data_IF_721985173694
#
_entry.id   IF_721985173694
#
_cell.length_a   1.000
_cell.length_b   1.000
_cell.length_c   1.000
_cell.angle_alpha   90.00
_cell.angle_beta   90.00
_cell.angle_gamma   90.00
#
_symmetry.space_group_name_H-M   'P 1'
#
loop_
_entity.id
_entity.type
_entity.pdbx_description
1 polymer ?
#
# COMPACT_ATOMS: atom_id res chain seq x y z
N UNK A 1 -1.08 -21.87 -0.52
CA UNK A 1 -0.84 -22.47 0.45
C UNK A 1 0.27 -22.56 0.78
N UNK A 2 0.96 -22.05 1.18
CA UNK A 2 2.62 -21.74 1.23
C UNK A 2 3.00 -22.81 2.69
N UNK A 3 3.34 -23.79 2.73
CA UNK A 3 4.12 -25.06 3.31
C UNK A 3 4.94 -24.50 4.69
N UNK A 4 4.34 -24.83 5.79
CA UNK A 4 5.18 -24.54 6.98
C UNK A 4 6.16 -26.24 6.92
N UNK A 5 6.87 -25.58 7.13
CA UNK A 5 8.41 -26.90 6.70
C UNK A 5 9.37 -26.60 8.45
N UNK A 6 9.59 -27.63 8.75
CA UNK A 6 10.54 -27.07 10.65
C UNK A 6 12.18 -26.43 10.08
N UNK A 7 12.74 -26.40 8.96
CA UNK A 7 13.81 -26.22 8.66
C UNK A 7 13.77 -24.66 8.59
N UNK A 8 12.71 -23.72 8.06
CA UNK A 8 12.23 -22.36 7.94
C UNK A 8 12.36 -21.72 9.49
N UNK A 9 12.27 -22.90 10.61
CA UNK A 9 12.20 -21.87 11.76
C UNK A 9 13.90 -21.82 12.53
N UNK A 10 14.56 -22.38 11.98
CA UNK A 10 16.09 -22.35 12.93
C UNK A 10 16.61 -21.31 12.45
N UNK A 11 16.09 -20.71 10.60
CA UNK A 11 17.08 -19.73 9.75
C UNK A 11 16.52 -18.26 10.67
N UNK A 12 15.32 -18.04 11.50
CA UNK A 12 15.18 -17.30 11.79
C UNK A 12 15.50 -16.42 13.22
N UNK A 13 16.89 -17.43 13.83
CA UNK A 13 17.39 -17.19 15.16
C UNK A 13 18.60 -16.35 14.89
N UNK A 14 18.86 -15.89 14.06
CA UNK A 14 19.79 -15.05 13.92
C UNK A 14 19.64 -13.62 13.45
N UNK A 15 18.47 -13.31 12.96
CA UNK A 15 17.78 -12.06 12.86
C UNK A 15 17.75 -11.55 14.18
N UNK A 16 18.46 -10.43 14.56
CA UNK A 16 18.61 -9.43 15.67
C UNK A 16 17.42 -9.02 16.02
N UNK A 17 16.70 -9.18 17.26
CA UNK A 17 15.52 -8.77 17.63
C UNK A 17 15.03 -7.00 17.97
N UNK A 18 14.44 -6.44 16.59
CA UNK A 18 14.54 -5.26 16.74
C UNK A 18 14.07 -4.65 15.06
N UNK A 19 13.87 -5.61 14.31
CA UNK A 19 13.28 -4.92 13.34
C UNK A 19 11.73 -6.37 12.83
N UNK A 20 11.02 -5.78 13.52
CA UNK A 20 9.95 -7.27 12.72
C UNK A 20 9.18 -6.31 11.54
N UNK A 21 9.44 -7.00 10.26
CA UNK A 21 9.25 -6.49 9.02
C UNK A 21 7.44 -7.18 8.80
N UNK A 22 6.74 -6.57 8.90
CA UNK A 22 5.23 -6.65 9.34
C UNK A 22 4.88 -7.67 7.54
N UNK A 23 5.44 -6.86 6.63
CA UNK A 23 5.36 -7.21 5.58
C UNK A 23 6.81 -7.57 4.90
N UNK A 24 6.74 -7.98 3.62
CA UNK A 24 8.07 -8.22 2.64
C UNK A 24 7.28 -7.91 1.35
N UNK A 25 6.31 -8.38 0.68
CA UNK A 25 5.03 -8.68 -0.23
C UNK A 25 4.04 -7.72 -0.25
N UNK A 26 3.35 -6.97 -1.35
CA UNK A 26 2.08 -6.82 -1.23
C UNK A 26 0.84 -7.51 -0.78
N UNK A 27 0.73 -8.97 -1.04
CA UNK A 27 -0.24 -9.77 -0.61
C UNK A 27 -0.44 -9.94 1.43
N UNK A 28 0.71 -10.09 1.98
CA UNK A 28 0.46 -9.70 3.45
C UNK A 28 -0.21 -9.05 3.73
N UNK A 29 -0.36 -7.56 3.67
CA UNK A 29 -1.56 -6.76 4.03
C UNK A 29 -2.72 -6.82 3.02
N UNK A 30 -3.35 -5.76 3.96
CA UNK A 30 -5.03 -5.74 3.82
C UNK A 30 -5.35 -5.44 2.30
N UNK A 31 -6.29 -5.35 1.78
CA UNK A 31 -6.64 -5.18 0.36
C UNK A 31 -6.75 -3.42 0.33
N UNK A 32 -6.72 -3.05 1.33
CA UNK A 32 -6.78 -1.10 1.59
C UNK A 32 -5.63 -0.97 1.68
N UNK A 33 -3.99 -1.46 1.93
CA UNK A 33 -2.74 -0.76 2.40
C UNK A 33 -1.82 -2.08 1.45
N UNK A 34 -0.45 -1.08 1.01
CA UNK A 34 0.95 -1.70 0.42
C UNK A 34 1.40 -1.65 1.22
N UNK A 35 2.27 -2.48 0.55
CA UNK A 35 4.18 -2.55 1.73
C UNK A 35 4.72 -1.52 1.25
N UNK A 36 5.23 -0.62 2.43
CA UNK A 36 5.52 0.59 1.95
C UNK A 36 6.86 0.31 3.33
N UNK A 37 8.17 0.09 2.84
CA UNK A 37 9.52 0.31 3.80
C UNK A 37 9.27 -1.09 4.20
N UNK A 38 8.96 -2.08 4.07
CA UNK A 38 8.55 -3.11 4.80
C UNK A 38 7.09 -3.21 6.04
N UNK A 39 6.35 -1.79 6.09
CA UNK A 39 5.52 -1.43 6.16
C UNK A 39 3.83 -1.39 5.69
N UNK A 40 2.53 -1.98 6.38
CA UNK A 40 1.66 -2.05 5.68
C UNK A 40 0.77 -0.71 6.21
N UNK A 41 1.23 -0.01 4.88
CA UNK A 41 0.49 1.53 5.39
C UNK A 41 -0.21 1.60 4.08
N UNK A 42 -1.47 2.80 4.57
CA UNK A 42 -2.34 3.05 3.47
C UNK A 42 -1.29 4.25 2.09
N UNK A 43 -1.21 3.43 1.35
CA UNK A 43 -0.55 4.78 0.24
C UNK A 43 -1.26 5.79 -0.31
N UNK A 44 -2.85 5.97 0.13
CA UNK A 44 -3.34 7.16 -0.21
C UNK A 44 -2.82 7.92 0.95
N UNK A 45 -2.45 7.76 2.31
CA UNK A 45 -2.12 8.81 3.12
C UNK A 45 -0.89 9.19 2.70
N UNK A 46 0.01 9.59 1.62
CA UNK A 46 0.65 10.04 1.08
C UNK A 46 0.38 11.09 0.48
N UNK A 47 0.61 12.29 0.50
CA UNK A 47 -0.04 13.93 -0.24
C UNK A 47 0.52 13.44 -1.65
N UNK A 48 1.11 12.89 -2.28
CA UNK A 48 1.80 12.49 -3.37
C UNK A 48 1.22 11.34 -4.35
N UNK A 49 0.05 10.62 -3.49
CA UNK A 49 -0.53 9.40 -4.10
C UNK A 49 -1.57 9.82 -5.13
N UNK A 50 -2.15 10.78 -5.33
CA UNK A 50 -2.97 11.22 -6.27
C UNK A 50 -2.99 12.81 -6.75
N UNK A 51 -3.32 12.96 -7.71
CA UNK A 51 -3.66 15.02 -8.33
C UNK A 51 -4.33 15.88 -7.24
N UNK A 52 -4.15 16.71 -7.35
CA UNK A 52 -4.35 18.11 -6.32
C UNK A 52 -6.34 17.71 -6.94
N UNK A 53 -6.98 17.65 -5.68
CA UNK A 53 -8.68 17.59 -5.28
C UNK A 53 -9.27 16.08 -5.97
N UNK A 54 -8.16 15.05 -6.82
CA UNK A 54 -8.59 13.51 -6.44
C UNK A 54 -8.97 13.12 -5.25
N UNK A 55 -9.64 12.14 -5.59
CA UNK A 55 -10.29 10.97 -4.12
C UNK A 55 -9.16 9.99 -4.76
N UNK A 56 -9.15 9.70 -3.80
CA UNK A 56 -7.73 8.30 -3.91
C UNK A 56 -8.53 6.94 -2.67
N UNK A 57 -7.93 6.36 -3.56
CA UNK A 57 -8.89 4.44 -3.00
C UNK A 57 -7.66 3.50 -3.07
N UNK A 58 -7.07 3.24 -2.33
CA UNK A 58 -6.51 1.59 -2.21
C UNK A 58 -7.16 0.62 -3.18
N UNK A 59 -7.02 -0.35 -4.00
CA UNK A 59 -7.27 -1.31 -4.69
C UNK A 59 -6.23 -1.94 -5.16
N UNK A 60 -6.47 -3.02 -4.83
CA UNK A 60 -5.01 -4.57 -4.97
C UNK A 60 -4.20 -4.38 -4.54
N UNK A 61 -4.07 -3.36 -3.54
CA UNK A 61 -2.39 -2.75 -2.93
C UNK A 61 -1.94 -2.17 -3.67
N UNK A 62 -2.54 -1.15 -4.84
CA UNK A 62 -2.21 0.09 -5.26
C UNK A 62 -3.01 1.01 -5.37
N UNK A 63 -2.63 2.35 -5.64
CA UNK A 63 -3.20 3.91 -5.91
C UNK A 63 -4.43 3.71 -6.96
N UNK A 64 -5.66 4.12 -6.55
CA UNK A 64 -6.21 4.27 -7.62
C UNK A 64 -7.03 5.46 -7.73
N UNK A 65 -6.49 6.72 -8.37
CA UNK A 65 -6.99 8.23 -8.18
C UNK A 65 -8.36 7.91 -9.20
N UNK A 66 -9.24 9.35 -8.69
CA UNK A 66 -10.40 9.53 -9.91
C UNK A 66 -11.15 10.71 -9.08
N UNK A 67 -11.60 11.67 -10.23
CA UNK A 67 -12.38 12.61 -9.70
C UNK A 67 -13.65 12.80 -9.13
N UNK A 68 -14.16 13.37 -7.83
CA UNK A 68 -15.11 13.25 -7.52
C UNK A 68 -15.92 14.14 -8.12
N UNK A 69 -17.48 13.22 -7.73
CA UNK A 69 -18.75 14.08 -8.73
C UNK A 69 -18.70 15.84 -9.01
N UNK A 70 -18.74 16.27 -10.43
CA UNK A 70 -18.62 17.62 -10.16
C UNK A 70 -17.39 17.80 -10.88
N UNK A 71 -16.29 17.20 -10.84
CA UNK A 71 -15.13 17.14 -11.10
C UNK A 71 -14.63 16.23 -12.29
N UNK A 72 -13.53 17.21 -13.12
CA UNK A 72 -12.87 15.98 -14.17
C UNK A 72 -11.98 16.81 -14.59
N UNK A 73 -10.73 16.49 -15.13
CA UNK A 73 -9.38 16.80 -15.59
C UNK A 73 -8.46 15.19 -15.64
N UNK A 74 -7.25 14.97 -15.19
CA UNK A 74 -6.03 14.26 -14.71
C UNK A 74 -6.42 13.98 -13.54
N UNK A 75 -6.89 13.16 -12.46
CA UNK A 75 -6.46 12.42 -11.58
C UNK A 75 -5.16 12.36 -10.45
N UNK A 76 -3.99 12.37 -11.81
CA UNK A 76 -2.97 12.04 -11.61
C UNK A 76 -2.19 13.87 -11.07
N UNK A 77 -2.66 14.36 -11.78
CA UNK A 77 -2.21 15.78 -11.93
C UNK A 77 -3.14 16.90 -11.10
N UNK A 78 -4.57 16.88 -11.79
CA UNK A 78 -5.46 17.91 -11.25
C UNK A 78 -7.02 17.29 -11.74
N UNK A 79 -7.48 17.52 -10.25
CA UNK A 79 -8.57 17.30 -10.96
C UNK A 79 -9.37 19.04 -10.72
N UNK A 80 -10.02 20.02 -11.99
CA UNK A 80 -11.03 20.93 -11.71
C UNK A 80 -12.26 20.76 -11.57
N UNK A 81 -13.14 21.69 -11.06
CA UNK A 81 -14.32 21.95 -11.40
C UNK A 81 -15.35 22.01 -12.33
N UNK A 82 -16.19 20.77 -12.50
CA UNK A 82 -16.93 21.03 -14.06
C UNK A 82 -17.64 22.53 -14.12
#
# INVERSE_FOLDING_TARGET
>A
MIAKGPLVFFLVVLVAPGFICECTIGPNCRSTEACINNQCQDPCASPTACGTKARCQTVNHRTSCSCPPGRTGDPNVKCSKL
#
